data_IF_516379276206
#
_entry.id   IF_516379276206
#
_cell.length_a   1.000
_cell.length_b   1.000
_cell.length_c   1.000
_cell.angle_alpha   90.00
_cell.angle_beta   90.00
_cell.angle_gamma   90.00
#
_symmetry.space_group_name_H-M   'P 1'
#
loop_
_entity.id
_entity.type
_entity.pdbx_description
1 polymer ?
#
# COMPACT_ATOMS: atom_id res chain seq x y z
N UNK A 1 -22.18 20.20 17.16
CA UNK A 1 -22.20 18.85 17.20
C UNK A 1 -22.18 18.57 16.01
N UNK A 2 -21.58 18.08 14.73
CA UNK A 2 -21.58 18.02 14.08
C UNK A 2 -20.36 16.95 12.84
N UNK A 3 -21.17 15.38 13.23
CA UNK A 3 -20.43 14.50 13.01
C UNK A 3 -20.01 14.36 11.10
N UNK A 4 -18.75 14.88 11.14
CA UNK A 4 -18.39 14.45 9.85
C UNK A 4 -17.88 13.49 9.52
N UNK A 5 -18.87 12.35 8.79
CA UNK A 5 -18.85 11.18 8.04
C UNK A 5 -17.87 11.34 7.49
N UNK A 6 -16.72 10.59 7.56
CA UNK A 6 -15.81 10.01 7.02
C UNK A 6 -16.41 9.40 5.75
N UNK A 7 -16.32 9.63 4.47
CA UNK A 7 -16.58 8.62 3.54
C UNK A 7 -16.13 7.69 3.20
N UNK A 8 -16.23 6.52 3.58
CA UNK A 8 -16.20 5.50 2.87
C UNK A 8 -15.96 4.71 1.80
N UNK A 9 -16.01 6.18 0.76
CA UNK A 9 -15.93 5.58 -0.41
C UNK A 9 -14.81 4.81 -1.08
N UNK A 10 -13.46 4.67 -0.59
CA UNK A 10 -12.23 3.78 -0.61
C UNK A 10 -12.27 2.56 -0.22
N UNK A 11 -13.50 2.15 0.55
CA UNK A 11 -14.04 0.81 1.04
C UNK A 11 -14.30 -0.21 -0.11
N UNK A 12 -14.60 0.49 -1.38
CA UNK A 12 -15.55 -0.52 -2.79
C UNK A 12 -14.54 -1.02 -3.10
N UNK A 13 -14.57 -2.71 -2.93
CA UNK A 13 -13.89 -3.70 -3.24
C UNK A 13 -13.59 -3.41 -4.98
N UNK A 14 -12.40 -3.20 -5.72
CA UNK A 14 -11.91 -2.67 -6.84
C UNK A 14 -12.01 -3.95 -7.55
N UNK A 15 -13.10 -5.09 -7.44
CA UNK A 15 -12.95 -6.21 -8.16
C UNK A 15 -14.42 -6.78 -8.47
N UNK A 16 -14.48 -7.16 -9.74
CA UNK A 16 -16.01 -7.24 -10.17
C UNK A 16 -16.05 -9.24 -10.18
N UNK A 17 -15.99 -9.13 -8.93
CA UNK A 17 -16.22 -10.59 -8.75
C UNK A 17 -18.12 -10.88 -7.34
N UNK A 18 -18.65 -10.93 -8.91
CA UNK A 18 -20.13 -10.98 -7.90
C UNK A 18 -20.46 -11.97 -6.33
N UNK A 19 -19.88 -12.07 -5.32
CA UNK A 19 -20.15 -12.81 -4.43
C UNK A 19 -19.58 -12.19 -3.16
N UNK A 20 -20.44 -12.18 -2.27
CA UNK A 20 -20.48 -12.00 -0.55
C UNK A 20 -20.16 -12.61 0.21
N UNK A 21 -18.86 -12.34 0.88
CA UNK A 21 -18.37 -13.40 2.26
C UNK A 21 -19.32 -13.19 3.38
N UNK A 22 -20.07 -13.94 3.60
CA UNK A 22 -20.62 -13.71 5.48
C UNK A 22 -20.24 -14.48 6.37
N UNK A 23 -19.81 -13.51 7.13
CA UNK A 23 -18.78 -13.77 7.98
C UNK A 23 -19.29 -14.01 9.43
N UNK A 24 -19.50 -15.20 9.79
CA UNK A 24 -19.36 -16.00 11.52
C UNK A 24 -18.79 -14.93 12.61
N UNK A 25 -19.21 -14.03 13.58
CA UNK A 25 -18.82 -13.01 14.22
C UNK A 25 -18.40 -14.35 15.57
N UNK A 26 -18.97 -15.37 15.23
CA UNK A 26 -18.80 -16.44 16.29
C UNK A 26 -18.09 -17.44 16.48
N UNK A 27 -17.81 -17.78 15.28
CA UNK A 27 -16.88 -18.75 14.66
C UNK A 27 -16.01 -18.58 13.40
N UNK A 28 -16.30 -19.88 12.56
CA UNK A 28 -15.00 -19.97 11.56
C UNK A 28 -15.53 -20.11 10.67
N UNK A 29 -15.35 -18.94 9.75
CA UNK A 29 -16.02 -18.80 8.08
C UNK A 29 -14.63 -19.37 7.27
N UNK A 30 -15.48 -20.60 6.31
CA UNK A 30 -14.39 -20.88 5.23
C UNK A 30 -14.00 -20.54 4.17
N UNK A 31 -13.06 -20.07 3.80
CA UNK A 31 -12.84 -19.38 2.02
C UNK A 31 -13.36 -20.40 1.15
N UNK A 32 -13.87 -19.85 -0.02
CA UNK A 32 -13.90 -20.50 -1.07
C UNK A 32 -12.69 -20.82 -1.33
N UNK A 33 -12.92 -21.67 -2.68
CA UNK A 33 -11.29 -22.43 -3.14
C UNK A 33 -10.79 -20.95 -4.13
N UNK A 34 -9.34 -20.74 -3.75
CA UNK A 34 -9.61 -20.08 -5.11
C UNK A 34 -8.99 -18.31 -4.49
N UNK A 35 -9.67 -18.37 -2.93
CA UNK A 35 -9.78 -17.14 -2.43
C UNK A 35 -8.89 -16.93 -1.55
N UNK A 36 -7.77 -15.47 -0.33
CA UNK A 36 -7.13 -15.66 0.28
C UNK A 36 -7.56 -14.58 1.39
N UNK A 37 -7.72 -14.49 2.64
CA UNK A 37 -8.09 -13.56 3.14
C UNK A 37 -7.02 -13.07 3.85
N UNK A 38 -7.39 -11.78 4.42
CA UNK A 38 -6.12 -10.89 5.06
C UNK A 38 -7.35 -10.10 6.39
N UNK A 39 -6.27 -9.41 7.08
CA UNK A 39 -7.12 -8.47 8.33
C UNK A 39 -6.47 -7.00 7.53
N UNK A 40 -7.08 -6.19 7.50
CA UNK A 40 -7.04 -5.08 6.59
C UNK A 40 -6.89 -3.93 8.14
N UNK A 41 -6.06 -2.83 8.07
CA UNK A 41 -5.86 -1.81 9.31
C UNK A 41 -5.79 -0.78 8.77
N UNK A 42 -6.84 -0.08 8.89
CA UNK A 42 -6.67 1.22 8.40
C UNK A 42 -6.17 2.34 9.71
N UNK A 43 -5.12 3.23 9.29
CA UNK A 43 -4.54 4.21 10.25
C UNK A 43 -4.80 5.51 9.80
N UNK A 44 -5.00 6.65 11.09
CA UNK A 44 -4.61 7.92 10.48
C UNK A 44 -3.51 8.46 11.32
N UNK A 45 -3.17 9.70 10.87
CA UNK A 45 -2.18 10.87 11.86
C UNK A 45 -2.96 12.15 11.60
N UNK A 46 -3.30 13.20 11.94
CA UNK A 46 -3.04 14.47 11.87
C UNK A 46 -1.47 15.09 11.90
N UNK A 47 -1.72 15.87 10.76
CA UNK A 47 -0.58 16.90 10.63
C UNK A 47 -0.97 17.99 11.09
N UNK A 48 -0.15 18.52 11.75
CA UNK A 48 0.31 19.54 12.92
C UNK A 48 0.95 20.60 11.75
N UNK A 49 1.27 21.55 12.50
CA UNK A 49 2.77 22.45 11.89
C UNK A 49 3.62 21.66 12.80
N UNK A 50 4.25 21.11 12.22
CA UNK A 50 5.64 20.31 13.24
C UNK A 50 7.02 20.66 12.91
N UNK A 51 7.60 20.88 13.80
CA UNK A 51 9.69 20.74 13.77
C UNK A 51 9.39 20.70 12.02
N UNK A 52 10.68 20.73 11.18
CA UNK A 52 11.73 20.46 10.26
C UNK A 52 11.64 19.13 10.33
N UNK A 53 11.29 18.28 9.71
CA UNK A 53 11.23 17.18 9.08
C UNK A 53 12.33 16.84 8.57
N UNK A 54 12.88 15.68 8.62
CA UNK A 54 14.69 15.40 8.61
C UNK A 54 14.76 14.78 7.19
N UNK A 55 15.93 15.32 6.72
CA UNK A 55 16.43 15.77 5.42
C UNK A 55 16.53 13.31 5.22
N UNK A 56 16.46 13.05 3.84
CA UNK A 56 16.94 11.63 3.59
C UNK A 56 18.44 11.75 4.02
N UNK A 57 18.94 10.58 4.20
CA UNK A 57 20.10 10.28 4.55
C UNK A 57 21.02 10.45 2.73
N UNK A 58 22.57 11.44 3.05
CA UNK A 58 23.54 11.59 2.19
C UNK A 58 23.67 9.79 1.32
N UNK A 59 23.54 10.05 0.10
CA UNK A 59 23.27 8.93 -0.92
C UNK A 59 21.41 8.54 -1.24
N UNK A 60 20.84 8.78 -0.34
CA UNK A 60 19.67 8.52 -0.52
C UNK A 60 18.88 9.84 -1.07
N UNK A 61 18.00 9.20 -2.55
CA UNK A 61 17.34 10.69 -3.59
C UNK A 61 15.89 9.43 -3.75
N UNK A 62 15.00 10.67 -4.05
CA UNK A 62 13.32 9.94 -4.41
C UNK A 62 13.38 10.92 -5.89
N UNK A 63 13.61 9.67 -6.90
CA UNK A 63 13.06 10.78 -8.80
C UNK A 63 11.62 10.14 -8.43
N UNK A 64 11.08 11.25 -9.18
CA UNK A 64 9.56 11.29 -9.45
C UNK A 64 9.51 10.67 -10.45
N UNK A 65 8.33 9.64 -10.05
CA UNK A 65 7.73 8.79 -11.24
C UNK A 65 6.45 9.45 -12.31
N UNK A 66 6.37 9.22 -13.25
CA UNK A 66 5.11 10.03 -14.33
C UNK A 66 4.79 9.23 -14.96
N UNK A 67 3.22 9.37 -15.94
CA UNK A 67 3.03 8.50 -16.70
C UNK A 67 3.35 7.73 -17.70
N UNK A 68 4.71 8.33 -18.16
CA UNK A 68 5.83 7.42 -19.12
C UNK A 68 6.46 6.27 -18.25
N UNK A 69 6.77 6.36 -17.02
CA UNK A 69 7.57 5.74 -16.04
C UNK A 69 6.76 4.45 -16.05
N UNK A 70 5.41 3.89 -16.40
CA UNK A 70 4.54 3.17 -15.84
C UNK A 70 4.77 1.43 -15.36
N UNK A 71 6.03 1.52 -17.00
CA UNK A 71 7.00 0.24 -16.99
C UNK A 71 7.70 -0.11 -15.35
N UNK A 72 8.54 0.87 -15.23
CA UNK A 72 9.77 1.26 -14.50
C UNK A 72 8.87 1.16 -12.74
N UNK A 73 7.86 1.70 -12.86
CA UNK A 73 6.64 1.37 -11.45
C UNK A 73 6.44 0.33 -10.98
N UNK A 74 5.86 -0.24 -12.31
CA UNK A 74 5.90 -1.66 -12.27
C UNK A 74 6.82 -2.89 -11.89
N UNK A 75 7.57 -2.62 -12.20
CA UNK A 75 8.72 -3.17 -11.99
C UNK A 75 9.47 -3.48 -10.59
N UNK A 76 9.68 -1.73 -9.91
CA UNK A 76 10.00 -1.82 -8.67
C UNK A 76 8.30 -2.29 -7.64
N UNK A 77 7.59 -2.44 -7.88
CA UNK A 77 6.07 -2.97 -7.18
C UNK A 77 6.38 -4.16 -7.33
N UNK A 78 6.45 -4.71 -8.44
CA UNK A 78 6.62 -6.10 -8.40
C UNK A 78 7.59 -6.80 -7.87
N UNK A 79 8.82 -6.33 -7.66
CA UNK A 79 10.01 -6.37 -6.38
C UNK A 79 9.94 -6.62 -5.29
N UNK A 80 9.34 -5.47 -4.98
CA UNK A 80 8.39 -5.15 -3.34
C UNK A 80 7.27 -6.42 -3.20
N UNK A 81 6.14 -6.53 -4.15
CA UNK A 81 4.80 -7.14 -3.77
C UNK A 81 5.01 -8.80 -3.81
N UNK A 82 6.17 -9.53 -4.50
CA UNK A 82 6.52 -10.73 -4.75
C UNK A 82 6.82 -11.02 -3.10
N UNK A 83 7.30 -10.26 -2.21
CA UNK A 83 7.19 -10.59 -0.84
C UNK A 83 6.19 -10.97 -0.23
N UNK A 84 5.24 -10.02 0.05
CA UNK A 84 4.17 -9.30 0.48
C UNK A 84 3.17 -9.15 -0.46
N UNK A 85 2.48 -9.97 -1.37
CA UNK A 85 1.33 -9.87 -2.26
C UNK A 85 0.82 -8.45 -2.47
N UNK A 86 1.73 -7.52 -2.77
CA UNK A 86 1.18 -6.61 -3.40
C UNK A 86 1.06 -6.14 -4.89
N UNK A 87 0.00 -6.58 -5.29
CA UNK A 87 -0.39 -6.66 -6.57
C UNK A 87 -1.48 -5.87 -6.99
N UNK A 88 -2.20 -5.20 -6.23
CA UNK A 88 -3.38 -3.86 -6.57
C UNK A 88 -2.88 -2.88 -7.89
N UNK A 89 -1.46 -2.94 -8.14
CA UNK A 89 -0.65 -1.90 -9.32
C UNK A 89 -0.52 -2.86 -10.58
N UNK A 90 -0.38 -4.18 -10.39
CA UNK A 90 0.04 -4.80 -11.57
C UNK A 90 -1.06 -4.91 -12.09
N UNK A 91 -2.23 -5.48 -11.16
CA UNK A 91 -3.63 -5.50 -12.23
C UNK A 91 -4.10 -4.69 -13.15
N UNK A 92 -3.78 -3.79 -13.13
CA UNK A 92 -4.08 -1.85 -13.90
C UNK A 92 -3.86 -2.30 -15.29
N UNK A 93 -4.58 -2.20 -16.30
CA UNK A 93 -4.11 -1.93 -17.30
C UNK A 93 -3.36 -0.74 -17.72
N UNK A 94 -2.29 -0.67 -18.59
CA UNK A 94 -1.00 -0.05 -18.58
C UNK A 94 -1.43 1.51 -18.80
N UNK A 95 -2.94 1.79 -19.23
CA UNK A 95 -3.30 3.29 -19.65
C UNK A 95 -3.70 3.69 -18.16
N UNK A 96 -4.18 2.81 -17.25
CA UNK A 96 -5.01 3.33 -16.13
C UNK A 96 -3.73 4.05 -15.05
N UNK A 97 -2.56 2.58 -15.10
CA UNK A 97 -1.36 3.08 -13.90
C UNK A 97 -0.76 4.73 -14.83
N UNK A 98 -0.45 4.25 -16.16
CA UNK A 98 -0.09 5.84 -16.30
C UNK A 98 -0.76 6.91 -16.43
N UNK A 99 -2.29 6.74 -16.39
CA UNK A 99 -2.78 8.13 -15.65
C UNK A 99 -2.80 8.18 -14.46
N UNK A 100 -2.77 7.14 -13.74
CA UNK A 100 -2.53 7.37 -11.93
C UNK A 100 -1.17 8.27 -11.46
N UNK A 101 -0.18 7.87 -12.55
CA UNK A 101 1.21 8.92 -12.49
C UNK A 101 0.86 9.80 -13.07
N UNK A 102 0.46 9.93 -13.88
CA UNK A 102 0.44 10.90 -14.30
C UNK A 102 -0.34 12.53 -13.89
N UNK A 103 -1.39 11.99 -12.78
CA UNK A 103 -1.97 13.07 -12.05
C UNK A 103 -1.68 13.71 -11.21
N UNK A 104 -1.50 14.83 -11.07
CA UNK A 104 -0.53 16.27 -10.54
C UNK A 104 -0.80 15.76 -9.05
N UNK A 105 -1.95 15.18 -8.36
CA UNK A 105 -2.32 14.86 -7.02
C UNK A 105 -1.60 13.53 -6.60
N UNK A 106 -1.14 13.13 -7.35
CA UNK A 106 -0.43 11.95 -7.35
C UNK A 106 1.07 12.06 -7.43
N UNK A 107 1.92 11.75 -5.92
CA UNK A 107 2.93 11.69 -5.82
C UNK A 107 4.03 10.26 -6.04
N UNK A 108 4.53 9.66 -7.13
CA UNK A 108 5.38 8.73 -6.97
C UNK A 108 6.77 8.63 -7.26
N UNK A 109 7.33 7.93 -6.35
CA UNK A 109 9.09 8.21 -6.19
C UNK A 109 9.52 6.91 -6.19
N UNK A 110 11.04 6.35 -7.56
CA UNK A 110 12.04 5.52 -6.82
C UNK A 110 12.67 6.56 -5.86
N UNK A 111 12.65 5.10 -5.15
CA UNK A 111 13.81 5.49 -3.41
C UNK A 111 14.97 4.90 -4.14
N UNK A 112 16.11 5.39 -4.61
CA UNK A 112 17.50 5.44 -5.07
C UNK A 112 18.51 5.71 -3.87
N UNK A 113 19.39 4.68 -4.04
CA UNK A 113 20.66 4.56 -2.99
C UNK A 113 21.88 5.00 -4.24
N UNK A 114 22.42 5.96 -4.10
CA UNK A 114 24.09 6.26 -5.59
C UNK A 114 23.43 5.76 -6.71
N UNK A 115 22.34 6.23 -7.24
CA UNK A 115 21.55 6.07 -8.79
C UNK A 115 20.97 4.91 -8.56
N UNK A 116 21.06 3.63 -7.58
CA UNK A 116 20.36 2.40 -7.61
C UNK A 116 18.93 2.54 -6.88
N UNK A 117 17.99 1.55 -7.77
CA UNK A 117 16.63 1.95 -7.05
C UNK A 117 16.86 0.75 -5.77
N UNK A 118 16.20 1.18 -4.79
CA UNK A 118 15.93 0.17 -3.57
C UNK A 118 14.49 0.16 -3.32
N UNK A 119 13.62 1.10 -3.54
CA UNK A 119 12.04 0.68 -3.11
C UNK A 119 11.24 1.96 -3.80
N UNK A 120 9.79 2.06 -3.20
CA UNK A 120 8.73 3.31 -3.38
C UNK A 120 8.61 3.76 -2.74
N UNK A 121 7.98 5.09 -2.72
CA UNK A 121 6.90 6.20 -2.14
C UNK A 121 6.22 6.28 -3.00
N UNK A 122 4.62 6.46 -2.62
CA UNK A 122 3.35 6.85 -3.04
C UNK A 122 2.76 7.46 -2.07
N UNK A 123 2.69 8.88 -2.66
CA UNK A 123 1.35 9.83 -1.85
C UNK A 123 0.52 9.70 -2.94
N UNK A 124 -1.00 10.02 -2.17
CA UNK A 124 -2.04 10.46 -2.65
C UNK A 124 -3.19 11.96 -2.57
N UNK A 125 -3.27 12.86 -2.74
CA UNK A 125 -3.46 14.04 -2.56
C UNK A 125 -5.10 14.11 -2.89
N UNK A 126 -5.66 13.18 -3.94
CA UNK A 126 -6.72 13.48 -4.73
C UNK A 126 -8.07 13.27 -3.77
N UNK A 127 -7.87 12.95 -2.42
CA UNK A 127 -8.91 13.53 -1.24
C UNK A 127 -8.48 14.74 -0.98
N UNK A 128 -9.90 15.51 -0.63
CA UNK A 128 -9.87 16.94 0.04
C UNK A 128 -9.21 17.24 1.70
N UNK A 129 -7.76 18.06 1.48
CA UNK A 129 -7.32 18.42 2.84
C UNK A 129 -6.94 17.04 3.53
N UNK A 130 -6.68 15.68 3.08
CA UNK A 130 -6.19 14.73 3.19
C UNK A 130 -5.07 14.10 2.65
N UNK A 131 -4.01 13.35 2.74
CA UNK A 131 -3.32 12.49 2.34
C UNK A 131 -3.45 10.70 2.37
N UNK A 132 -2.61 10.21 1.05
CA UNK A 132 -2.90 8.26 1.75
C UNK A 132 -1.55 8.26 1.11
N UNK A 133 -0.51 7.47 2.20
CA UNK A 133 0.29 6.99 1.97
C UNK A 133 0.42 5.60 1.10
N UNK A 134 -0.04 5.58 0.22
CA UNK A 134 -0.30 4.59 -0.63
C UNK A 134 0.22 3.14 -1.31
N UNK A 135 1.17 3.72 -1.07
CA UNK A 135 2.84 2.77 -1.01
C UNK A 135 4.15 2.94 -0.29
N UNK A 136 4.74 2.74 0.68
CA UNK A 136 6.19 2.64 0.71
C UNK A 136 6.43 1.29 1.44
N UNK A 137 7.69 1.17 0.40
CA UNK A 137 8.10 -0.01 0.62
C UNK A 137 9.79 0.32 0.10
N UNK A 138 10.71 -1.13 1.02
CA UNK A 138 12.49 -0.80 0.66
C UNK A 138 12.19 -2.31 0.22
N UNK A 139 13.70 -2.67 -1.12
CA UNK A 139 14.26 -4.00 -1.06
C UNK A 139 14.58 -4.30 -0.03
N UNK A 140 15.05 -5.42 0.39
CA UNK A 140 15.81 -6.25 1.61
C UNK A 140 16.64 -6.56 1.84
N UNK A 141 17.44 -5.21 0.70
CA UNK A 141 18.72 -4.96 1.06
C UNK A 141 19.10 -3.87 1.48
N UNK A 142 17.80 -3.04 1.75
CA UNK A 142 17.88 -1.35 2.25
C UNK A 142 16.91 -1.63 3.38
N UNK A 143 16.49 -2.53 3.93
CA UNK A 143 16.14 -2.89 5.29
C UNK A 143 16.35 -2.95 6.49
N UNK A 144 16.11 -2.32 7.36
CA UNK A 144 16.77 -2.28 8.92
C UNK A 144 17.80 -1.24 9.20
N UNK A 145 18.14 -0.53 8.02
CA UNK A 145 18.96 0.60 8.43
C UNK A 145 18.44 1.81 8.47
N UNK A 146 17.19 2.36 9.18
CA UNK A 146 16.49 3.03 9.74
C UNK A 146 15.95 4.12 8.18
N UNK A 147 16.49 3.25 7.14
CA UNK A 147 15.65 4.15 5.93
C UNK A 147 14.05 4.77 5.88
N UNK A 148 13.22 3.80 6.38
CA UNK A 148 11.70 3.76 6.19
C UNK A 148 11.36 4.53 7.34
N UNK A 149 12.12 5.20 8.61
CA UNK A 149 11.47 6.56 9.14
C UNK A 149 12.33 7.33 8.75
N UNK A 150 13.39 7.31 7.89
CA UNK A 150 13.80 8.67 6.94
C UNK A 150 12.94 8.89 5.86
N UNK A 151 12.16 8.08 5.17
CA UNK A 151 10.93 7.97 4.19
C UNK A 151 9.82 8.93 4.64
N UNK A 152 9.40 8.15 6.10
CA UNK A 152 8.60 8.55 6.43
C UNK A 152 8.64 10.39 7.10
N UNK A 153 9.63 10.31 7.56
CA UNK A 153 9.75 12.14 7.87
C UNK A 153 9.93 13.16 6.40
N UNK A 154 10.57 12.07 5.10
CA UNK A 154 10.21 13.33 3.99
C UNK A 154 8.49 12.99 3.88
N UNK A 155 8.33 11.66 3.73
CA UNK A 155 6.17 12.15 3.12
C UNK A 155 5.81 12.96 4.30
N UNK A 156 5.90 13.31 5.53
CA UNK A 156 5.41 14.05 6.70
C UNK A 156 5.58 15.69 6.14
N UNK A 157 7.00 15.67 5.81
CA UNK A 157 7.51 16.89 5.44
C UNK A 157 6.65 17.41 4.02
N UNK A 158 6.50 16.49 2.93
CA UNK A 158 5.31 17.27 1.54
C UNK A 158 4.24 17.29 1.75
N UNK A 159 3.42 16.41 2.81
CA UNK A 159 2.20 16.35 3.04
C UNK A 159 1.98 17.89 3.40
N UNK A 160 2.65 18.18 4.74
CA UNK A 160 2.75 19.37 5.21
C UNK A 160 2.92 20.38 4.18
N UNK A 161 3.70 20.60 4.02
CA UNK A 161 4.21 21.67 2.30
C UNK A 161 2.83 21.96 1.83
N UNK A 162 1.81 20.61 1.32
CA UNK A 162 0.99 20.86 0.45
C UNK A 162 -0.42 21.05 1.19
N UNK A 163 -0.35 21.64 2.71
CA UNK A 163 -1.75 21.99 3.77
C UNK A 163 -2.38 20.34 4.16
N UNK A 164 -2.17 19.47 3.25
CA UNK A 164 -2.96 18.53 3.92
C UNK A 164 -2.65 18.18 5.26
N UNK A 165 -3.66 18.03 6.35
CA UNK A 165 -4.30 18.21 7.49
C UNK A 165 -4.33 16.94 8.16
N UNK A 166 -4.34 16.01 7.28
CA UNK A 166 -4.58 14.28 7.56
C UNK A 166 -3.76 13.47 6.93
N UNK A 167 -3.26 12.62 7.60
CA UNK A 167 -2.16 11.48 6.64
C UNK A 167 -3.12 10.13 6.66
N UNK A 168 -3.80 9.12 6.07
CA UNK A 168 -3.97 7.81 5.83
C UNK A 168 -2.80 6.86 5.32
N UNK A 169 -3.01 5.37 5.73
CA UNK A 169 -2.44 4.42 5.77
C UNK A 169 -2.81 3.11 5.77
N UNK A 170 -3.10 2.24 4.93
CA UNK A 170 -3.28 0.84 5.54
C UNK A 170 -2.12 0.19 5.63
N UNK A 171 -2.49 -1.17 6.35
CA UNK A 171 -1.38 -2.64 5.85
C UNK A 171 -2.43 -3.24 6.14
N UNK A 172 -2.32 -4.87 6.06
CA UNK A 172 -2.91 -5.79 6.55
C UNK A 172 -1.56 -6.93 6.87
N UNK A 173 -2.42 -8.23 7.12
CA UNK A 173 -1.57 -9.46 7.60
C UNK A 173 -0.29 -10.17 6.79
N UNK A 174 -0.76 -9.92 5.49
CA UNK A 174 0.57 -10.33 4.26
C UNK A 174 1.56 -9.44 4.02
N UNK A 175 1.48 -7.97 4.85
CA UNK A 175 2.50 -7.19 4.87
C UNK A 175 3.60 -7.57 6.07
N UNK A 176 4.54 -6.67 5.70
CA UNK A 176 6.04 -7.18 6.61
C UNK A 176 5.03 -6.68 7.63
N UNK A 177 5.90 -7.98 9.14
CA UNK A 177 5.45 -7.87 10.45
C UNK A 177 6.12 -6.81 11.38
N UNK A 178 6.25 -5.85 10.73
CA UNK A 178 6.83 -4.92 11.22
C UNK A 178 6.18 -3.53 11.09
N UNK A 179 5.24 -3.73 10.01
CA UNK A 179 4.22 -2.47 9.30
C UNK A 179 3.26 -1.93 10.04
N UNK A 180 2.40 -2.61 11.37
CA UNK A 180 2.15 -2.15 11.99
C UNK A 180 2.56 -1.02 13.07
N UNK A 181 3.71 -1.93 13.97
CA UNK A 181 4.85 -1.23 14.93
C UNK A 181 5.11 0.07 14.25
N UNK A 182 5.43 -0.17 12.78
CA UNK A 182 6.30 0.81 12.38
C UNK A 182 5.80 2.02 12.20
N UNK A 183 4.19 2.53 11.63
CA UNK A 183 3.08 2.95 11.53
C UNK A 183 2.86 4.06 13.10
N UNK A 184 2.08 2.64 13.83
CA UNK A 184 2.06 3.20 15.32
C UNK A 184 3.67 4.25 16.18
N UNK A 185 4.72 3.94 16.00
CA UNK A 185 5.60 4.59 16.23
C UNK A 185 5.82 5.78 15.46
N UNK A 186 5.16 6.16 14.39
CA UNK A 186 5.62 6.96 13.25
C UNK A 186 4.09 8.19 13.70
N UNK A 187 3.28 7.87 14.96
CA UNK A 187 2.15 8.42 15.34
C UNK A 187 0.84 8.67 14.68
N UNK A 188 0.63 7.00 13.88
CA UNK A 188 -0.86 6.71 13.48
C UNK A 188 -1.46 6.18 14.07
N UNK A 189 -3.31 6.22 14.83
CA UNK A 189 -3.59 5.70 15.22
C UNK A 189 -4.31 4.62 14.78
N UNK A 190 -5.05 3.50 14.81
CA UNK A 190 -5.65 2.80 14.46
C UNK A 190 -7.51 3.30 14.32
N UNK A 191 -7.96 3.61 13.17
CA UNK A 191 -9.08 3.81 13.30
C UNK A 191 -10.19 2.89 12.55
N UNK A 192 -9.78 1.86 12.18
CA UNK A 192 -10.45 0.75 12.05
C UNK A 192 -10.06 -0.37 11.68
N UNK A 193 -10.68 -1.67 11.16
CA UNK A 193 -10.18 -2.85 10.43
C UNK A 193 -11.27 -3.51 9.52
N UNK A 194 -10.67 -4.39 8.70
CA UNK A 194 -11.72 -4.72 7.94
C UNK A 194 -11.27 -6.14 7.49
N UNK A 195 -11.67 -7.34 7.16
CA UNK A 195 -11.61 -8.75 6.68
C UNK A 195 -11.57 -8.13 4.48
N UNK A 196 -10.34 -8.45 4.27
CA UNK A 196 -10.28 -8.71 2.51
C UNK A 196 -10.34 -10.04 2.16
N UNK A 197 -11.01 -10.16 1.66
CA UNK A 197 -10.82 -11.12 0.82
C UNK A 197 -11.05 -10.96 -0.77
N UNK A 198 -9.71 -11.86 -1.09
CA UNK A 198 -9.72 -11.39 -2.63
C UNK A 198 -9.28 -12.85 -3.60
N UNK A 199 -9.55 -13.12 -4.60
CA UNK A 199 -9.16 -14.11 -5.50
C UNK A 199 -7.81 -13.91 -5.53
N UNK A 200 -6.99 -15.06 -5.31
CA UNK A 200 -5.18 -15.25 -5.05
C UNK A 200 -4.49 -14.82 -5.87
N UNK A 201 -3.82 -13.74 -5.96
CA UNK A 201 -3.38 -13.51 -7.25
C UNK A 201 -1.69 -14.39 -8.31
N UNK A 202 -1.73 -15.08 -6.98
CA UNK A 202 -0.61 -15.97 -7.82
C UNK A 202 -1.36 -17.45 -8.62
N UNK A 203 -2.63 -17.70 -8.69
CA UNK A 203 -3.62 -18.46 -9.28
C UNK A 203 -3.94 -17.87 -10.49
N UNK A 204 -3.78 -16.60 -10.40
CA UNK A 204 -3.86 -15.89 -11.69
C UNK A 204 -2.44 -15.72 -12.94
N UNK A 205 -1.71 -15.52 -12.05
CA UNK A 205 -0.22 -15.62 -12.51
C UNK A 205 0.11 -14.32 -12.38
N UNK A 206 -0.74 -13.33 -11.71
CA UNK A 206 -0.07 -11.84 -11.90
C UNK A 206 1.28 -11.65 -10.88
N UNK A 207 0.99 -12.79 -9.92
CA UNK A 207 2.16 -12.90 -9.19
C UNK A 207 2.69 -14.82 -9.29
N UNK A 208 3.88 -14.48 -9.09
CA UNK A 208 5.04 -16.15 -9.01
C UNK A 208 3.98 -16.77 -7.95
N UNK A 209 4.38 -18.32 -8.43
CA UNK A 209 3.75 -19.11 -7.38
C UNK A 209 4.14 -18.77 -6.20
N UNK A 210 5.45 -18.22 -6.22
CA UNK A 210 6.32 -18.86 -4.70
C UNK A 210 6.26 -17.29 -3.83
N UNK A 211 5.12 -16.45 -4.21
CA UNK A 211 5.35 -14.86 -3.90
C UNK A 211 4.32 -15.28 -2.38
N UNK A 212 5.27 -14.11 -1.21
CA UNK A 212 4.77 -14.09 -0.25
C UNK A 212 4.42 -15.94 0.55
N UNK A 213 5.64 -16.36 0.93
CA UNK A 213 5.67 -17.73 1.22
C UNK A 213 5.17 -17.93 2.61
N UNK A 214 5.18 -16.72 3.52
CA UNK A 214 3.97 -16.63 4.98
C UNK A 214 2.55 -16.65 4.65
N UNK A 215 2.20 -16.79 3.33
CA UNK A 215 0.76 -16.85 3.09
C UNK A 215 0.67 -18.39 2.46
N UNK A 216 -0.14 -19.39 3.18
CA UNK A 216 -0.42 -20.63 2.36
C UNK A 216 -1.11 -19.83 0.86
N UNK A 217 -0.95 -21.08 0.05
CA UNK A 217 -1.14 -21.08 -1.35
C UNK A 217 -2.80 -21.28 -1.36
N UNK A 218 -3.69 -20.46 -1.62
CA UNK A 218 -5.13 -21.13 -2.10
C UNK A 218 -5.43 -22.20 -2.59
N UNK A 219 -5.84 -23.12 -2.37
CA UNK A 219 -6.38 -24.23 -3.45
C UNK A 219 -7.01 -23.81 -4.48
N UNK A 220 -6.46 -24.19 -5.75
CA UNK A 220 -7.19 -24.12 -6.63
C UNK A 220 -8.88 -24.37 -7.22
N UNK A 221 -9.52 -23.61 -7.60
CA UNK A 221 -10.88 -24.23 -7.74
C UNK A 221 -10.75 -25.54 -8.39
N UNK A 222 -12.00 -26.22 -7.72
CA UNK A 222 -12.52 -27.49 -8.39
C UNK A 222 -12.89 -27.47 -9.45
N UNK A 223 -12.42 -28.14 -11.26
CA UNK A 223 -13.09 -28.21 -12.14
C UNK A 223 -13.75 -29.30 -11.97
N UNK A 224 -15.20 -28.74 -11.73
CA UNK A 224 -16.12 -29.94 -11.76
C UNK A 224 -15.94 -30.56 -13.11
N UNK A 225 -16.20 -31.82 -13.77
CA UNK A 225 -15.61 -32.83 -14.48
C UNK A 225 -17.28 -32.73 -15.47
#
# INVERSE_FOLDING_TARGET
MSENGMSISKLSPTGTGAGSLDVALDGITPLPDGIIACIKTYLARDIGPGPAYGNLPAGITLERLTGPDAARYRRIFATLGTRWLWWSRLQLAAGELSGILANPAVEAHAVLRDGGEIGLLELDFRAPAAADLAFLGLFDTATGQGLGKALMQTALARISAKGARRLTVNTCTFDHPAALGFYRKAGFAVISQAIEAVPDPRLSGLLPPHAAPHVPLATAPRTNP
#
